data_IF_896881982027
#
_entry.id   IF_896881982027
#
_cell.length_a   1.000
_cell.length_b   1.000
_cell.length_c   1.000
_cell.angle_alpha   90.00
_cell.angle_beta   90.00
_cell.angle_gamma   90.00
#
_symmetry.space_group_name_H-M   'P 1'
#
loop_
_entity.id
_entity.type
_entity.pdbx_description
1 polymer ?
#
# COMPACT_ATOMS: atom_id res chain seq x y z
N UNK A 1 -7.95 15.21 2.76
CA UNK A 1 -6.75 15.26 1.97
C UNK A 1 -6.41 13.71 1.69
N UNK A 2 -6.72 12.71 2.21
CA UNK A 2 -7.40 10.98 2.57
C UNK A 2 -8.56 11.64 1.48
N UNK A 3 -9.44 11.49 1.60
CA UNK A 3 -10.95 12.00 0.54
C UNK A 3 -10.62 12.74 -0.63
N UNK A 4 -9.25 13.37 -0.86
CA UNK A 4 -9.15 13.45 -2.38
C UNK A 4 -8.14 12.36 -2.60
N UNK A 5 -7.44 11.59 -1.96
CA UNK A 5 -6.61 10.77 -2.57
C UNK A 5 -7.58 9.47 -2.96
N UNK A 6 -8.27 9.03 -2.30
CA UNK A 6 -9.45 8.01 -2.43
C UNK A 6 -10.32 8.32 -3.65
N UNK A 7 -11.08 9.88 -3.67
CA UNK A 7 -12.05 10.16 -5.14
C UNK A 7 -11.13 10.56 -6.31
N UNK A 8 -9.57 10.23 -5.95
CA UNK A 8 -9.40 11.08 -7.27
C UNK A 8 -8.02 10.25 -7.87
N UNK A 9 -7.47 9.18 -7.32
CA UNK A 9 -6.94 8.19 -7.54
C UNK A 9 -6.80 7.51 -8.42
N UNK A 10 -7.98 6.97 -8.57
CA UNK A 10 -8.41 6.20 -9.59
C UNK A 10 -8.70 6.94 -10.92
N UNK A 11 -8.90 7.90 -11.03
CA UNK A 11 -9.25 8.52 -12.92
C UNK A 11 -7.45 9.29 -13.17
N UNK A 12 -6.53 8.93 -12.29
CA UNK A 12 -4.88 9.40 -12.55
C UNK A 12 -4.55 8.46 -13.28
N UNK A 13 -3.88 8.87 -14.54
CA UNK A 13 -3.16 7.75 -15.06
C UNK A 13 -1.67 7.42 -14.25
N UNK A 14 -1.07 6.43 -14.01
CA UNK A 14 -0.23 5.78 -13.37
C UNK A 14 0.93 6.53 -12.99
N UNK A 15 1.48 7.62 -13.92
CA UNK A 15 2.44 8.42 -13.70
C UNK A 15 2.32 9.30 -12.58
N UNK A 16 1.27 10.39 -13.54
CA UNK A 16 0.42 11.07 -11.89
C UNK A 16 0.00 10.28 -10.56
N UNK A 17 -0.24 9.43 -10.52
CA UNK A 17 -0.60 8.51 -9.15
C UNK A 17 0.60 8.16 -8.53
N UNK A 18 1.89 7.60 -9.72
CA UNK A 18 3.01 7.30 -8.69
C UNK A 18 3.75 8.81 -8.45
N UNK A 19 3.48 10.14 -9.14
CA UNK A 19 4.24 11.02 -8.76
C UNK A 19 3.68 11.89 -7.86
N UNK A 20 1.95 11.84 -7.40
CA UNK A 20 1.47 12.46 -6.76
C UNK A 20 1.70 11.56 -5.11
N UNK A 21 1.71 9.77 -4.89
CA UNK A 21 2.21 9.72 -4.46
C UNK A 21 3.58 9.66 -3.63
N UNK A 22 3.88 9.74 -4.36
CA UNK A 22 5.82 9.94 -4.06
C UNK A 22 5.72 11.57 -3.29
N UNK A 23 5.05 12.52 -4.01
CA UNK A 23 5.06 13.78 -3.21
C UNK A 23 4.58 13.30 -2.22
N UNK A 24 3.31 12.79 -1.70
CA UNK A 24 2.38 12.95 -0.26
C UNK A 24 3.52 11.88 0.58
N UNK A 25 4.51 11.02 0.18
CA UNK A 25 5.09 10.29 1.00
C UNK A 25 6.12 10.60 1.40
N UNK A 26 6.47 11.48 0.63
CA UNK A 26 7.87 12.56 1.17
C UNK A 26 7.30 13.77 1.92
N UNK A 27 6.04 13.94 2.30
CA UNK A 27 5.54 15.11 2.74
C UNK A 27 5.17 14.20 4.22
N UNK A 28 4.44 13.03 4.27
CA UNK A 28 4.33 12.07 5.48
C UNK A 28 5.80 11.69 6.50
N UNK A 29 6.67 11.63 5.41
CA UNK A 29 8.17 11.53 5.84
C UNK A 29 8.39 12.44 7.31
N UNK A 30 7.90 13.29 6.66
CA UNK A 30 8.58 15.10 7.90
C UNK A 30 7.82 15.31 8.96
N UNK A 31 6.35 14.17 8.96
CA UNK A 31 5.56 14.51 10.17
C UNK A 31 5.06 15.73 10.37
N UNK A 32 4.91 16.77 9.13
CA UNK A 32 4.25 18.20 8.85
C UNK A 32 3.03 17.95 9.68
N UNK A 33 2.18 16.71 9.58
CA UNK A 33 0.40 16.84 10.02
C UNK A 33 0.30 16.10 10.87
N UNK A 34 1.41 15.49 12.15
CA UNK A 34 0.98 14.74 12.87
C UNK A 34 0.20 13.11 12.79
N UNK A 35 1.10 12.69 11.30
CA UNK A 35 1.25 11.44 10.44
C UNK A 35 -0.06 11.50 10.10
N UNK A 36 -1.17 12.24 9.73
CA UNK A 36 -2.56 11.82 9.23
C UNK A 36 -2.22 11.80 7.77
N UNK A 37 -1.11 12.25 7.34
CA UNK A 37 -1.09 11.76 5.91
C UNK A 37 -0.63 10.34 5.85
N UNK A 38 -0.20 9.86 6.86
CA UNK A 38 -0.18 8.42 6.82
C UNK A 38 -1.30 7.50 6.66
N UNK A 39 -2.43 7.96 6.80
CA UNK A 39 -4.31 7.86 6.52
C UNK A 39 -3.71 7.16 4.98
N UNK A 40 -2.87 7.78 4.20
CA UNK A 40 -3.31 7.41 2.58
C UNK A 40 -3.13 6.15 2.26
N UNK A 41 -1.65 5.77 3.19
CA UNK A 41 -1.09 4.69 3.08
C UNK A 41 -1.95 3.41 3.49
N UNK A 42 -2.31 3.72 4.28
CA UNK A 42 -3.65 2.65 4.96
C UNK A 42 -4.74 2.52 3.52
N UNK A 43 -5.09 3.36 3.40
CA UNK A 43 -6.17 3.41 1.98
C UNK A 43 -4.78 2.07 0.79
N UNK A 44 -4.39 3.08 0.47
CA UNK A 44 -3.44 2.27 -0.92
C UNK A 44 -3.37 0.90 -0.21
N UNK A 45 -2.29 0.40 0.73
CA UNK A 45 -1.77 -0.53 1.13
C UNK A 45 -3.36 -1.34 1.56
N UNK A 46 -4.54 -1.31 1.93
CA UNK A 46 -5.84 -2.07 2.26
C UNK A 46 -5.78 -2.34 0.65
N UNK A 47 -5.97 -1.62 -0.36
CA UNK A 47 -6.75 -1.83 -1.76
C UNK A 47 -5.47 -2.54 -2.58
N UNK A 48 -4.23 -2.51 -2.36
CA UNK A 48 -2.67 -3.22 -2.94
C UNK A 48 -2.93 -4.41 -2.53
N UNK A 49 -2.97 -5.06 -0.74
CA UNK A 49 -2.41 -6.11 -0.45
C UNK A 49 -3.56 -6.74 0.40
N UNK A 50 -4.46 -5.69 1.20
CA UNK A 50 -5.85 -6.94 2.12
C UNK A 50 -6.57 -7.22 1.06
N UNK A 51 -7.04 -5.88 -0.07
CA UNK A 51 -8.54 -6.37 -1.03
C UNK A 51 -8.09 -7.49 -1.74
N UNK A 52 -9.24 -8.20 -2.05
CA UNK A 52 -9.28 -9.66 -3.11
C UNK A 52 -9.29 -8.86 -4.21
N UNK A 53 -8.23 -9.02 -4.90
CA UNK A 53 -7.19 -8.43 -6.27
C UNK A 53 -6.77 -9.49 -7.06
N UNK A 54 -7.19 -9.89 -8.44
CA UNK A 54 -7.10 -10.97 -9.44
C UNK A 54 -5.35 -10.31 -9.51
N UNK A 55 -4.49 -11.30 -10.19
CA UNK A 55 -3.53 -10.71 -10.88
C UNK A 55 -3.64 -10.67 -12.49
N UNK A 56 -4.89 -9.90 -12.51
CA UNK A 56 -5.36 -9.91 -13.87
C UNK A 56 -4.36 -8.73 -14.92
N UNK A 57 -3.70 -9.31 -16.26
CA UNK A 57 -3.23 -8.37 -17.09
C UNK A 57 -4.44 -7.63 -17.48
N UNK A 58 -4.05 -6.41 -17.62
CA UNK A 58 -5.20 -5.46 -18.21
C UNK A 58 -3.86 -4.86 -19.14
N UNK A 59 -4.36 -5.46 -20.35
CA UNK A 59 -3.49 -4.88 -21.31
C UNK A 59 -3.73 -3.73 -21.51
N UNK A 60 -4.95 -3.52 -21.17
CA UNK A 60 -5.51 -2.00 -21.68
C UNK A 60 -4.77 -0.73 -21.06
N UNK A 61 -4.68 0.89 -22.35
CA UNK A 61 -3.82 1.38 -21.97
C UNK A 61 -4.25 2.25 -20.34
N UNK A 62 -3.27 2.45 -19.54
CA UNK A 62 -3.55 3.21 -18.51
C UNK A 62 -3.75 4.65 -18.98
N UNK A 63 -5.12 4.92 -19.46
CA UNK A 63 -5.54 6.49 -19.50
C UNK A 63 -6.99 6.91 -18.40
N UNK A 64 -6.64 7.91 -18.60
CA UNK A 64 -7.60 8.95 -17.70
C UNK A 64 -8.97 8.55 -17.95
N UNK A 65 -9.48 8.25 -16.97
CA UNK A 65 -10.75 7.51 -16.93
C UNK A 65 -11.56 8.29 -15.74
N UNK A 66 -12.40 9.03 -16.26
CA UNK A 66 -12.98 9.81 -15.31
C UNK A 66 -14.35 8.96 -14.02
N UNK A 67 -14.40 7.52 -14.96
CA UNK A 67 -15.27 6.75 -13.97
C UNK A 67 -14.86 5.55 -13.48
N UNK A 68 -13.24 5.73 -13.33
CA UNK A 68 -12.33 4.52 -13.21
C UNK A 68 -12.67 4.47 -11.80
N UNK A 69 -12.95 3.61 -11.11
CA UNK A 69 -12.81 3.11 -9.43
C UNK A 69 -11.56 2.58 -8.89
N UNK A 70 -11.08 2.64 -7.82
CA UNK A 70 -10.33 2.27 -7.52
C UNK A 70 -10.23 0.57 -7.38
N UNK A 71 -11.14 -0.06 -7.56
CA UNK A 71 -11.54 -1.33 -7.53
C UNK A 71 -11.29 -2.01 -8.90
N UNK A 72 -11.29 -1.36 -9.88
CA UNK A 72 -10.89 -1.91 -11.35
C UNK A 72 -8.96 -2.00 -11.46
N UNK A 73 -8.86 -1.55 -10.13
CA UNK A 73 -6.75 -1.48 -10.77
C UNK A 73 -6.44 -3.03 -10.19
N UNK A 74 -5.86 -3.66 -10.72
CA UNK A 74 -5.07 -4.85 -10.44
C UNK A 74 -3.81 -4.62 -9.88
N UNK A 75 -3.49 -5.56 -9.13
CA UNK A 75 -2.18 -5.28 -8.08
C UNK A 75 -0.89 -4.36 -8.83
N UNK A 76 -0.51 -4.51 -10.11
CA UNK A 76 0.46 -4.11 -10.48
C UNK A 76 0.11 -2.49 -11.23
N UNK A 77 -0.95 -1.95 -11.55
CA UNK A 77 -1.28 -0.76 -11.15
C UNK A 77 -1.14 0.11 -10.21
N UNK A 78 -1.18 -0.37 -8.88
CA UNK A 78 -1.31 0.19 -7.79
C UNK A 78 0.22 -0.32 -6.67
N UNK A 79 0.88 -1.17 -7.40
CA UNK A 79 2.47 -1.38 -6.62
C UNK A 79 2.87 -0.21 -6.76
N UNK A 80 3.91 0.35 -7.89
CA UNK A 80 4.17 1.56 -7.64
C UNK A 80 4.44 2.35 -7.05
N UNK A 81 3.41 2.94 -6.54
CA UNK A 81 2.53 3.81 -5.67
C UNK A 81 2.67 3.16 -4.19
N UNK A 82 2.47 2.33 -3.97
CA UNK A 82 2.70 1.77 -2.98
C UNK A 82 4.22 1.92 -2.41
N UNK A 83 4.74 1.32 -3.36
CA UNK A 83 6.44 1.13 -3.20
C UNK A 83 6.64 2.49 -3.01
N UNK A 84 6.47 3.48 -3.96
CA UNK A 84 7.13 4.60 -3.22
C UNK A 84 6.34 5.35 -1.23
N UNK A 85 5.57 4.68 -0.81
CA UNK A 85 5.36 4.81 0.52
C UNK A 85 5.90 3.97 1.45
N UNK A 86 6.24 3.23 0.84
CA UNK A 86 7.10 2.46 1.97
C UNK A 86 9.24 2.96 1.68
N UNK A 87 9.57 3.29 0.30
CA UNK A 87 10.54 4.57 0.21
C UNK A 87 10.79 5.29 0.64
N UNK A 88 9.51 6.61 0.49
CA UNK A 88 9.72 7.67 0.89
C UNK A 88 9.77 7.91 2.46
N UNK A 89 8.73 6.59 3.13
CA UNK A 89 7.71 7.13 4.34
C UNK A 89 7.89 5.79 5.28
N UNK A 90 8.66 4.79 4.20
CA UNK A 90 8.67 3.42 5.67
C UNK A 90 9.08 3.59 7.15
N UNK A 91 10.18 4.59 6.94
CA UNK A 91 10.56 4.73 8.88
C UNK A 91 9.63 5.32 9.51
N UNK A 92 8.26 6.28 9.23
CA UNK A 92 7.38 6.51 10.38
C UNK A 92 6.26 5.60 9.82
N UNK A 93 6.13 4.89 9.18
CA UNK A 93 5.36 3.75 8.89
C UNK A 93 5.55 2.15 10.16
N UNK A 94 6.52 2.01 9.77
CA UNK A 94 6.95 1.19 10.75
C UNK A 94 6.67 1.82 12.38
N UNK A 95 7.41 2.92 12.71
CA UNK A 95 7.40 3.37 14.04
C UNK A 95 5.77 3.89 14.30
N UNK A 96 5.04 4.01 13.32
CA UNK A 96 3.29 3.67 13.70
C UNK A 96 2.58 2.90 13.76
N UNK A 97 3.31 1.98 13.12
CA UNK A 97 3.22 0.52 13.34
C UNK A 97 3.23 0.16 14.84
N UNK A 98 4.47 0.59 15.44
CA UNK A 98 4.92 -0.29 16.62
C UNK A 98 4.21 0.69 17.63
N UNK A 99 3.50 1.60 17.92
CA UNK A 99 2.61 2.55 18.75
C UNK A 99 1.18 1.59 18.37
N UNK A 100 0.97 1.21 17.13
CA UNK A 100 -0.45 0.16 16.91
C UNK A 100 -1.65 1.79 16.56
N UNK A 101 -0.89 2.67 15.63
CA UNK A 101 -1.59 3.84 15.80
C UNK A 101 -3.03 3.89 14.83
N UNK A 102 -3.60 4.22 14.97
CA UNK A 102 -5.22 4.25 14.59
C UNK A 102 -5.79 5.72 14.31
N UNK A 103 -5.25 6.90 15.09
CA UNK A 103 -6.03 8.02 14.95
C UNK A 103 -6.35 8.62 13.28
N UNK A 104 -7.49 7.45 13.11
CA UNK A 104 -8.02 8.25 11.83
C UNK A 104 -9.32 7.84 12.06
N UNK A 105 -10.66 8.27 11.01
CA UNK A 105 -11.54 7.44 11.06
C UNK A 105 -11.70 5.78 10.78
N UNK A 106 -12.70 5.18 11.05
CA UNK A 106 -12.62 3.55 10.91
C UNK A 106 -12.98 2.88 9.43
N UNK A 107 -13.90 4.07 8.57
CA UNK A 107 -13.79 3.82 7.24
C UNK A 107 -11.87 3.47 6.52
N UNK A 108 -11.16 4.51 7.05
CA UNK A 108 -9.65 4.59 6.47
C UNK A 108 -8.85 3.58 7.63
N UNK A 109 -9.23 3.35 8.70
CA UNK A 109 -8.34 2.78 9.44
C UNK A 109 -8.51 1.01 9.60
N UNK A 110 -10.02 0.73 8.81
CA UNK A 110 -10.28 -0.54 8.84
C UNK A 110 -9.25 -1.67 7.82
N UNK A 111 -8.99 -2.55 8.32
CA UNK A 111 -8.48 -3.85 7.44
C UNK A 111 -9.19 -3.80 6.07
N UNK A 112 -8.44 -4.17 4.91
CA UNK A 112 -9.02 -5.08 4.04
C UNK A 112 -9.22 -6.41 4.12
N UNK A 113 -10.46 -7.19 3.29
CA UNK A 113 -11.09 -8.38 3.81
C UNK A 113 -10.22 -9.88 3.99
N UNK A 114 -9.25 -9.75 3.06
CA UNK A 114 -8.07 -11.05 3.05
C UNK A 114 -7.11 -10.88 4.27
N UNK A 115 -7.14 -9.25 4.61
CA UNK A 115 -5.95 -9.05 6.18
C UNK A 115 -7.17 -9.61 7.30
N UNK A 116 -8.33 -8.96 7.27
CA UNK A 116 -9.48 -9.20 8.52
C UNK A 116 -9.49 -11.14 9.02
N UNK A 117 -9.80 -11.34 7.99
CA UNK A 117 -9.80 -12.84 7.77
C UNK A 117 -8.47 -13.86 8.03
N UNK A 118 -7.17 -13.12 7.98
CA UNK A 118 -6.23 -13.83 8.36
C UNK A 118 -5.92 -13.64 9.87
N UNK A 119 -4.77 -14.72 10.50
CA UNK A 119 -4.96 -15.05 11.67
C UNK A 119 -3.79 -13.63 11.95
N UNK A 120 -3.71 -13.15 11.33
CA UNK A 120 -2.51 -11.35 11.66
C UNK A 120 -3.77 -10.48 11.89
N UNK A 121 -4.85 -10.60 10.63
CA UNK A 121 -5.75 -9.23 11.25
C UNK A 121 -6.73 -9.83 12.05
N UNK A 122 -7.12 -11.20 12.41
CA UNK A 122 -7.58 -11.62 13.87
C UNK A 122 -7.28 -10.60 14.83
N UNK A 123 -5.85 -10.10 14.99
CA UNK A 123 -5.49 -9.66 16.41
C UNK A 123 -5.58 -8.02 16.16
N UNK A 124 -5.70 -8.12 15.24
CA UNK A 124 -5.77 -6.29 15.18
C UNK A 124 -6.24 -5.88 14.18
N UNK A 125 -7.27 -5.54 13.54
CA UNK A 125 -7.53 -4.63 12.02
C UNK A 125 -7.65 -3.74 12.20
N UNK A 126 -7.84 -2.92 12.63
CA UNK A 126 -7.44 -1.42 12.59
C UNK A 126 -6.14 -0.52 12.87
N UNK A 127 -5.90 0.37 11.72
CA UNK A 127 -4.39 1.37 12.03
C UNK A 127 -3.83 1.11 11.33
N UNK A 128 -1.96 1.47 11.59
CA UNK A 128 -1.02 0.90 11.50
C UNK A 128 -0.94 0.03 12.89
N UNK A 129 -0.35 -1.79 12.38
CA UNK A 129 -0.07 -2.21 13.84
C UNK A 129 1.25 -3.02 13.22
N UNK A 130 2.13 -3.76 14.01
CA UNK A 130 3.15 -4.87 13.87
C UNK A 130 2.52 -6.14 12.78
N UNK A 131 0.93 -6.37 13.23
CA UNK A 131 0.34 -7.79 12.46
C UNK A 131 0.25 -7.02 10.85
N UNK A 132 -0.68 -6.00 11.16
CA UNK A 132 -0.18 -5.42 9.73
C UNK A 132 0.47 -5.50 8.65
N UNK A 133 1.96 -4.63 9.22
CA UNK A 133 2.83 -4.84 8.78
C UNK A 133 3.53 -6.24 8.50
N UNK A 134 3.70 -7.14 9.11
CA UNK A 134 3.75 -8.80 8.30
C UNK A 134 3.17 -9.19 8.26
N UNK A 135 2.04 -8.77 7.82
CA UNK A 135 0.84 -9.31 6.45
C UNK A 135 1.32 -8.73 5.31
N UNK A 136 2.17 -6.98 5.19
CA UNK A 136 1.72 -6.93 4.05
C UNK A 136 3.08 -7.51 3.77
N UNK A 137 4.55 -7.33 4.46
CA UNK A 137 5.25 -8.60 4.04
C UNK A 137 5.22 -9.96 3.51
N UNK A 138 4.32 -10.42 4.35
CA UNK A 138 3.53 -11.90 3.52
C UNK A 138 3.11 -11.80 2.08
N UNK A 139 2.06 -10.83 2.09
CA UNK A 139 1.70 -10.81 0.80
C UNK A 139 2.86 -10.44 -0.32
N UNK A 140 3.26 -9.61 0.24
CA UNK A 140 4.66 -8.81 -0.86
C UNK A 140 5.39 -10.35 -1.72
N UNK A 141 5.83 -11.33 -0.70
CA UNK A 141 6.28 -12.37 -1.01
C UNK A 141 5.64 -13.48 -1.76
N UNK A 142 4.19 -13.35 -1.52
CA UNK A 142 3.26 -13.95 -1.97
C UNK A 142 2.71 -13.23 -3.81
N UNK A 143 2.75 -12.15 -3.56
CA UNK A 143 2.72 -11.24 -5.08
C UNK A 143 4.07 -11.71 -5.78
N UNK A 144 5.36 -11.96 -5.01
CA UNK A 144 6.57 -12.04 -5.76
C UNK A 144 6.54 -13.40 -6.73
N UNK A 145 5.97 -14.43 -5.73
CA UNK A 145 5.53 -16.23 -6.43
C UNK A 145 4.65 -16.24 -7.47
N UNK A 146 3.54 -15.08 -7.45
CA UNK A 146 2.26 -15.55 -8.40
C UNK A 146 2.89 -15.10 -9.62
N UNK A 147 3.69 -13.60 -9.73
CA UNK A 147 4.32 -12.79 -10.66
C UNK A 147 5.14 -13.91 -11.56
N UNK A 148 6.10 -13.94 -10.65
CA UNK A 148 7.11 -15.12 -11.04
C UNK A 148 6.52 -16.34 -11.89
N UNK A 149 5.33 -17.09 -11.74
CA UNK A 149 4.39 -18.43 -12.10
C UNK A 149 3.77 -17.62 -13.71
N UNK A 150 3.23 -16.23 -13.64
CA UNK A 150 2.97 -15.25 -15.07
C UNK A 150 3.94 -15.01 -15.99
N UNK A 151 5.28 -14.93 -15.23
CA UNK A 151 5.91 -14.62 -15.79
C UNK A 151 6.15 -12.63 -15.73
N UNK A 152 5.83 -12.14 -14.97
CA UNK A 152 5.31 -10.54 -14.54
C UNK A 152 6.70 -10.44 -14.12
N UNK A 153 7.75 -9.95 -14.44
CA UNK A 153 9.08 -9.34 -14.21
C UNK A 153 8.94 -7.80 -13.80
N UNK A 154 8.30 -7.70 -13.63
CA UNK A 154 7.87 -5.96 -13.20
C UNK A 154 7.36 -5.53 -12.06
N UNK A 155 6.07 -6.65 -11.69
CA UNK A 155 5.81 -6.97 -10.62
C UNK A 155 6.72 -7.49 -9.65
N UNK A 156 7.08 -8.77 -10.13
CA UNK A 156 8.20 -9.63 -9.67
C UNK A 156 9.18 -8.77 -8.98
N UNK A 157 10.09 -7.59 -9.73
CA UNK A 157 10.58 -6.78 -9.29
C UNK A 157 10.35 -5.74 -8.11
N UNK A 158 9.36 -5.21 -8.09
CA UNK A 158 8.49 -4.65 -7.52
C UNK A 158 8.34 -5.29 -5.27
N UNK A 159 7.64 -6.34 -5.85
CA UNK A 159 7.74 -7.16 -4.99
C UNK A 159 8.96 -7.66 -4.00
N UNK A 160 9.82 -7.91 -4.73
CA UNK A 160 10.70 -8.41 -4.30
C UNK A 160 12.17 -6.73 -3.62
N UNK A 161 11.88 -6.18 -4.15
CA UNK A 161 12.24 -4.50 -3.67
C UNK A 161 12.05 -4.15 -2.63
N UNK A 162 10.34 -4.16 -2.47
CA UNK A 162 9.42 -3.77 -1.32
C UNK A 162 10.25 -4.61 -0.29
N UNK A 163 9.68 -5.61 -0.53
CA UNK A 163 10.44 -6.58 0.52
C UNK A 163 11.30 -6.28 1.46
N UNK A 164 12.79 -6.60 0.23
CA UNK A 164 13.94 -5.95 0.51
C UNK A 164 13.98 -4.72 1.71
N UNK A 165 13.20 -3.93 1.26
CA UNK A 165 13.13 -2.19 1.49
C UNK A 165 12.43 -2.15 3.37
N UNK A 166 11.62 -3.23 3.21
CA UNK A 166 10.80 -3.32 4.61
C UNK A 166 11.20 -3.81 5.66
N UNK A 167 12.07 -4.85 5.34
CA UNK A 167 13.17 -5.92 5.76
C UNK A 167 14.32 -4.92 6.40
N UNK A 168 14.70 -4.08 5.50
CA UNK A 168 15.88 -3.41 6.14
C UNK A 168 15.49 -1.85 7.19
N UNK A 169 13.92 -1.23 6.78
CA UNK A 169 13.33 -0.48 7.52
C UNK A 169 13.55 -1.36 8.74
N UNK A 170 13.13 -2.84 8.97
CA UNK A 170 12.20 -3.29 10.34
C UNK A 170 14.17 -3.85 11.46
N UNK A 171 14.90 -3.73 10.43
CA UNK A 171 16.57 -3.93 10.90
C UNK A 171 17.09 -2.74 11.68
N UNK A 172 16.96 -1.31 10.87
CA UNK A 172 17.26 -0.18 11.72
C UNK A 172 17.13 -0.03 12.89
N UNK A 173 16.15 -0.59 13.43
CA UNK A 173 15.44 -0.18 14.88
C UNK A 173 16.32 -0.91 15.93
N UNK A 174 17.11 -1.90 15.82
CA UNK A 174 18.43 -2.61 16.36
C UNK A 174 19.27 -2.30 16.60
#
# INVERSE_FOLDING_TARGET
MPDFWINNCAPMLGTQRLNFATFLARLASTRVSKDRICQIALVLFRSTFEDRRELRYSEEPDDEQKSRKIDHFDIAHLSPAAYAWFKEAGYNLIQLSDVCWNDCPSTIGQGGQWFIESELGKRSPTGFTPWRWMYWLKRLHGIRLEAKEINEKRLEQYATDATELMVMIATLEF
#
